data_IF_528389525249
#
_entry.id   IF_528389525249
#
_cell.length_a   1.000
_cell.length_b   1.000
_cell.length_c   1.000
_cell.angle_alpha   90.00
_cell.angle_beta   90.00
_cell.angle_gamma   90.00
#
_symmetry.space_group_name_H-M   'P 1'
#
loop_
_entity.id
_entity.type
_entity.pdbx_description
1 polymer ?
#
# COMPACT_ATOMS: atom_id res chain seq x y z
N UNK A 1 -24.48 9.50 -1.96
CA UNK A 1 -23.61 9.22 -0.87
C UNK A 1 -23.47 8.36 -0.11
N UNK A 2 -23.00 7.15 -0.08
CA UNK A 2 -23.06 5.89 0.92
C UNK A 2 -22.36 6.65 1.98
N UNK A 3 -23.12 6.70 3.98
CA UNK A 3 -22.63 7.30 5.00
C UNK A 3 -21.01 6.70 5.08
N UNK A 4 -19.84 7.18 5.03
CA UNK A 4 -18.67 6.79 5.18
C UNK A 4 -18.60 6.27 6.77
N UNK A 5 -18.43 5.30 6.81
CA UNK A 5 -18.46 4.54 7.75
C UNK A 5 -17.13 5.43 9.06
N UNK A 6 -17.95 5.88 9.50
CA UNK A 6 -17.63 6.93 10.99
C UNK A 6 -15.98 6.86 11.07
N UNK A 7 -15.33 7.52 10.96
CA UNK A 7 -13.75 7.67 11.04
C UNK A 7 -13.46 6.04 11.54
N UNK A 8 -12.57 5.39 10.52
CA UNK A 8 -12.18 4.08 10.74
C UNK A 8 -11.41 3.65 11.98
N UNK A 9 -10.65 4.50 12.79
CA UNK A 9 -10.12 5.16 13.85
C UNK A 9 -11.49 4.84 15.31
N UNK A 10 -12.66 5.34 14.85
CA UNK A 10 -13.34 5.17 16.15
C UNK A 10 -13.89 3.92 16.25
N UNK A 11 -14.23 3.34 14.73
CA UNK A 11 -15.07 1.94 14.31
C UNK A 11 -14.14 0.48 14.88
N UNK A 12 -12.37 0.82 14.79
CA UNK A 12 -11.83 -0.32 15.16
C UNK A 12 -11.54 -0.09 16.38
N UNK A 13 -11.74 0.69 17.60
CA UNK A 13 -11.32 1.05 18.90
C UNK A 13 -9.69 0.95 19.09
N UNK A 14 -9.25 1.23 18.03
CA UNK A 14 -7.97 1.10 18.03
C UNK A 14 -6.97 2.20 19.07
N UNK A 15 -5.84 1.70 20.05
CA UNK A 15 -5.44 2.32 20.44
C UNK A 15 -4.15 3.03 19.74
N UNK A 16 -3.25 4.45 20.44
CA UNK A 16 -2.55 5.27 19.57
C UNK A 16 -1.14 4.18 19.27
N UNK A 17 -0.81 3.26 20.21
CA UNK A 17 0.36 2.25 19.79
C UNK A 17 -0.03 1.64 18.73
N UNK A 18 -1.20 0.87 18.85
CA UNK A 18 -1.07 0.18 17.69
C UNK A 18 -0.91 0.52 15.86
N UNK A 19 -1.94 1.57 16.56
CA UNK A 19 -2.11 2.41 14.64
C UNK A 19 -0.50 2.49 14.18
N UNK A 20 0.24 3.31 15.57
CA UNK A 20 1.84 3.55 15.48
C UNK A 20 1.97 2.49 14.59
N UNK A 21 2.26 1.37 15.20
CA UNK A 21 2.80 0.15 14.33
C UNK A 21 1.97 -0.26 13.22
N UNK A 22 0.74 -0.89 12.95
CA UNK A 22 0.42 -0.74 11.31
C UNK A 22 0.74 0.16 10.82
N UNK A 23 0.97 1.56 10.92
CA UNK A 23 1.49 2.47 10.16
C UNK A 23 3.19 1.93 9.40
N UNK A 24 4.05 1.76 10.57
CA UNK A 24 4.88 1.98 10.44
C UNK A 24 5.45 0.18 9.71
N UNK A 25 4.64 -0.79 10.37
CA UNK A 25 4.75 -2.02 9.18
C UNK A 25 4.21 -1.90 7.69
N UNK A 26 2.79 -1.11 7.66
CA UNK A 26 2.51 -0.70 6.05
C UNK A 26 3.59 -0.07 5.09
N UNK A 27 4.19 1.05 6.19
CA UNK A 27 5.43 1.66 5.59
C UNK A 27 6.43 0.44 4.51
N UNK A 28 6.80 0.09 5.40
CA UNK A 28 7.90 -1.28 5.34
C UNK A 28 7.27 -1.65 4.10
N UNK A 29 6.37 -2.67 4.02
CA UNK A 29 5.43 -3.08 2.91
C UNK A 29 5.40 -2.63 1.75
N UNK A 30 4.80 -1.32 1.73
CA UNK A 30 5.26 -0.35 0.64
C UNK A 30 6.38 0.08 0.07
N UNK A 31 7.31 0.10 0.91
CA UNK A 31 8.74 0.38 0.62
C UNK A 31 9.51 -0.57 -0.32
N UNK A 32 8.62 -2.13 0.29
CA UNK A 32 9.44 -3.70 -0.56
C UNK A 32 8.60 -3.35 -1.98
N UNK A 33 7.15 -3.48 -1.72
CA UNK A 33 6.59 -3.52 -3.17
C UNK A 33 7.14 -2.46 -4.30
N UNK A 34 7.28 -1.14 -3.80
CA UNK A 34 8.10 -0.58 -4.79
C UNK A 34 8.96 -0.41 -5.13
N UNK A 35 10.52 -1.43 -4.07
CA UNK A 35 11.62 -1.86 -4.79
C UNK A 35 11.23 -2.78 -5.82
N UNK A 36 10.67 -4.05 -5.32
CA UNK A 36 9.98 -5.37 -6.84
C UNK A 36 9.41 -4.63 -8.02
N UNK A 37 8.28 -3.69 -7.69
CA UNK A 37 8.09 -2.83 -8.78
C UNK A 37 9.09 -2.24 -9.79
N UNK A 38 10.09 -1.31 -8.94
CA UNK A 38 11.01 -0.50 -9.67
C UNK A 38 11.92 -1.57 -10.39
N UNK A 39 12.16 -2.99 -10.07
CA UNK A 39 12.90 -3.82 -10.66
C UNK A 39 12.61 -4.35 -11.74
N UNK A 40 11.20 -5.11 -11.53
CA UNK A 40 10.23 -5.92 -12.64
C UNK A 40 9.89 -4.72 -13.72
N UNK A 41 9.99 -3.08 -13.29
CA UNK A 41 9.40 -2.50 -14.56
C UNK A 41 10.55 -1.49 -15.12
N UNK A 42 11.82 -1.52 -14.30
CA UNK A 42 13.04 -0.64 -14.55
C UNK A 42 12.79 -0.03 -16.46
N UNK A 43 12.43 -1.53 -17.20
CA UNK A 43 12.77 -1.37 -18.50
C UNK A 43 11.77 -1.49 -19.49
N UNK A 44 10.32 -1.56 -18.47
CA UNK A 44 9.13 -1.40 -18.89
C UNK A 44 8.95 -0.24 -20.05
N UNK A 45 8.20 -0.23 -21.24
CA UNK A 45 8.06 0.79 -21.91
C UNK A 45 6.72 1.06 -21.26
N UNK A 46 6.46 2.48 -21.00
CA UNK A 46 5.01 2.67 -20.19
C UNK A 46 3.91 2.12 -21.47
N UNK A 47 2.89 1.35 -21.60
CA UNK A 47 1.98 1.01 -22.68
C UNK A 47 2.00 -0.15 -23.54
N UNK A 48 3.29 -0.45 -23.00
CA UNK A 48 3.35 -1.67 -23.73
C UNK A 48 3.29 -2.72 -23.09
N UNK A 49 2.61 -4.09 -23.99
CA UNK A 49 2.23 -5.02 -22.67
C UNK A 49 3.68 -6.16 -23.12
N UNK A 50 4.14 -6.59 -21.86
CA UNK A 50 5.22 -6.91 -21.44
C UNK A 50 5.46 -8.17 -22.52
N UNK A 51 6.65 -8.44 -23.24
CA UNK A 51 7.17 -9.23 -24.26
C UNK A 51 6.53 -10.30 -23.35
N UNK A 52 5.60 -11.68 -24.37
CA UNK A 52 5.45 -12.73 -24.38
C UNK A 52 6.66 -13.57 -23.38
N UNK A 53 7.00 -14.51 -22.80
CA UNK A 53 7.50 -15.36 -21.98
C UNK A 53 7.81 -16.37 -22.60
#
# INVERSE_FOLDING_TARGET
MTHRIGNKDIAQMRGKEEKKRTRAFNKAMEAEKQAIARAKYRNQVKGQAAPAA
#
